data_IF_047629234747
#
_entry.id   IF_047629234747
#
_cell.length_a   1.000
_cell.length_b   1.000
_cell.length_c   1.000
_cell.angle_alpha   90.00
_cell.angle_beta   90.00
_cell.angle_gamma   90.00
#
_symmetry.space_group_name_H-M   'P 1'
#
loop_
_entity.id
_entity.type
_entity.pdbx_description
1 polymer ?
#
# COMPACT_ATOMS: atom_id res chain seq x y z
N UNK A 1 -35.21 -55.71 17.65
CA UNK A 1 -34.97 -55.08 16.31
C UNK A 1 -34.94 -53.55 16.29
N UNK A 2 -34.47 -52.66 17.31
CA UNK A 2 -34.19 -51.57 17.45
C UNK A 2 -33.19 -50.61 17.18
N UNK A 3 -31.77 -51.50 16.67
CA UNK A 3 -30.41 -50.50 16.88
C UNK A 3 -30.07 -50.37 15.64
N UNK A 4 -30.92 -50.85 14.67
CA UNK A 4 -30.39 -50.45 13.08
C UNK A 4 -30.83 -48.22 12.84
N UNK A 5 -32.18 -48.57 12.97
CA UNK A 5 -32.64 -46.95 13.22
C UNK A 5 -31.88 -45.59 13.73
N UNK A 6 -31.60 -46.15 14.88
CA UNK A 6 -30.55 -45.00 15.71
C UNK A 6 -29.51 -44.27 14.68
N UNK A 7 -28.92 -45.34 14.38
CA UNK A 7 -27.09 -45.47 13.84
C UNK A 7 -27.53 -44.52 12.54
N UNK A 8 -28.67 -45.05 11.64
CA UNK A 8 -28.82 -44.53 10.52
C UNK A 8 -29.59 -42.50 10.51
N UNK A 9 -29.80 -42.77 11.67
CA UNK A 9 -30.51 -41.32 12.01
C UNK A 9 -29.44 -40.38 12.62
N UNK A 10 -28.56 -40.82 13.45
CA UNK A 10 -27.23 -39.86 13.67
C UNK A 10 -26.30 -40.05 12.59
N UNK A 11 -26.15 -40.72 11.80
CA UNK A 11 -25.55 -40.46 10.57
C UNK A 11 -25.91 -39.51 9.49
N UNK A 12 -27.23 -39.56 9.08
CA UNK A 12 -28.08 -38.62 8.49
C UNK A 12 -28.02 -37.26 9.16
N UNK A 13 -28.11 -36.90 10.34
CA UNK A 13 -27.93 -35.71 11.40
C UNK A 13 -26.60 -34.99 11.07
N UNK A 14 -25.43 -36.04 11.17
CA UNK A 14 -24.14 -35.75 10.66
C UNK A 14 -23.75 -35.08 9.20
N UNK A 15 -24.52 -35.30 7.83
CA UNK A 15 -24.15 -35.25 6.89
C UNK A 15 -24.87 -34.04 6.80
N UNK A 16 -26.34 -34.28 7.36
CA UNK A 16 -27.09 -32.48 6.88
C UNK A 16 -26.28 -31.41 7.41
N UNK A 17 -25.50 -31.50 8.59
CA UNK A 17 -24.85 -30.50 9.53
C UNK A 17 -23.63 -30.33 8.67
N UNK A 18 -22.85 -31.19 7.56
CA UNK A 18 -21.96 -30.79 6.99
C UNK A 18 -21.96 -30.54 5.84
N UNK A 19 -23.40 -30.38 5.04
CA UNK A 19 -23.52 -30.10 3.85
C UNK A 19 -24.08 -28.72 4.31
N UNK A 20 -24.98 -28.48 5.78
CA UNK A 20 -25.38 -27.01 6.38
C UNK A 20 -24.12 -26.00 6.31
N UNK A 21 -22.96 -26.57 7.10
CA UNK A 21 -21.84 -25.72 7.21
C UNK A 21 -21.24 -25.28 5.66
N UNK A 22 -21.33 -26.28 4.38
CA UNK A 22 -20.37 -25.59 3.16
C UNK A 22 -21.87 -25.07 2.89
N UNK A 23 -22.72 -24.99 2.71
CA UNK A 23 -23.59 -23.88 2.46
C UNK A 23 -23.90 -22.51 3.01
N UNK A 24 -23.26 -22.67 4.55
CA UNK A 24 -23.18 -21.21 5.08
C UNK A 24 -21.89 -21.06 4.66
N UNK A 25 -21.02 -21.30 4.50
CA UNK A 25 -19.65 -20.77 4.17
C UNK A 25 -19.42 -20.13 2.71
N UNK A 26 -20.28 -21.12 1.67
CA UNK A 26 -20.40 -20.73 0.29
C UNK A 26 -21.37 -19.20 0.10
N UNK A 27 -22.01 -19.01 1.15
CA UNK A 27 -23.29 -18.27 1.03
C UNK A 27 -22.19 -16.82 1.58
N UNK A 28 -21.45 -17.12 2.63
CA UNK A 28 -20.62 -16.13 3.43
C UNK A 28 -19.41 -15.48 2.22
N UNK A 29 -18.97 -16.07 1.74
CA UNK A 29 -17.79 -16.36 0.79
C UNK A 29 -18.36 -15.52 -0.31
N UNK A 30 -19.65 -15.26 -1.00
CA UNK A 30 -20.38 -15.10 -2.12
C UNK A 30 -20.90 -13.21 -1.98
N UNK A 31 -21.03 -13.51 -0.30
CA UNK A 31 -21.46 -12.12 -0.11
C UNK A 31 -20.56 -11.40 0.11
N UNK A 32 -19.22 -11.75 0.97
CA UNK A 32 -17.89 -11.30 1.04
C UNK A 32 -17.50 -10.75 0.07
N UNK A 33 -16.69 -11.36 -1.18
CA UNK A 33 -17.11 -11.44 -2.36
C UNK A 33 -17.73 -10.45 -3.62
N UNK A 34 -18.93 -9.97 -3.53
CA UNK A 34 -19.57 -9.05 -3.82
C UNK A 34 -19.65 -8.02 -2.95
N UNK A 35 -19.52 -7.65 -1.63
CA UNK A 35 -19.10 -6.63 -1.41
C UNK A 35 -17.83 -5.92 -1.49
N UNK A 36 -16.84 -6.84 -1.69
CA UNK A 36 -15.29 -6.53 -2.09
C UNK A 36 -15.33 -6.32 -3.93
N UNK A 37 -16.01 -6.72 -4.17
CA UNK A 37 -15.94 -6.34 -5.66
C UNK A 37 -16.76 -5.07 -5.90
N UNK A 38 -17.59 -4.53 -4.99
CA UNK A 38 -18.30 -3.35 -5.17
C UNK A 38 -17.73 -1.92 -4.60
N UNK A 39 -16.93 -2.38 -3.73
CA UNK A 39 -15.75 -1.60 -3.11
C UNK A 39 -14.79 -1.12 -4.27
N UNK A 40 -13.96 -1.90 -4.95
CA UNK A 40 -13.02 -1.67 -5.92
C UNK A 40 -14.05 -1.37 -7.42
N UNK A 41 -15.21 -1.72 -7.54
CA UNK A 41 -15.66 -0.55 -8.69
C UNK A 41 -16.16 1.12 -8.19
N UNK A 42 -16.42 0.78 -6.65
CA UNK A 42 -17.04 2.51 -6.12
C UNK A 42 -15.42 3.43 -5.97
N UNK A 43 -14.64 2.79 -6.00
CA UNK A 43 -13.32 3.43 -6.04
C UNK A 43 -12.71 3.97 -7.66
N UNK A 44 -13.21 3.46 -8.15
CA UNK A 44 -12.17 3.30 -9.53
C UNK A 44 -13.69 4.07 -10.20
N UNK A 45 -14.98 4.08 -10.19
CA UNK A 45 -16.10 5.34 -10.17
C UNK A 45 -15.37 6.71 -9.77
N UNK A 46 -15.06 6.61 -8.11
CA UNK A 46 -14.76 7.61 -7.48
C UNK A 46 -13.10 8.42 -8.28
N UNK A 47 -12.25 7.91 -8.61
CA UNK A 47 -11.14 8.25 -9.89
C UNK A 47 -11.18 8.48 -10.90
N UNK A 48 -12.32 7.97 -12.00
CA UNK A 48 -12.33 8.72 -13.29
C UNK A 48 -13.60 9.59 -13.14
N UNK A 49 -14.56 9.93 -11.65
CA UNK A 49 -15.01 11.55 -11.55
C UNK A 49 -13.88 12.20 -11.23
N UNK A 50 -13.30 12.15 -9.96
CA UNK A 50 -11.75 12.79 -10.15
C UNK A 50 -11.05 13.21 -11.40
N UNK A 51 -10.58 12.33 -12.44
CA UNK A 51 -9.85 12.37 -13.54
C UNK A 51 -10.43 13.45 -14.29
N UNK A 52 -12.18 13.07 -14.56
CA UNK A 52 -12.90 14.58 -15.58
C UNK A 52 -12.82 15.48 -15.03
N UNK A 53 -12.84 16.09 -13.53
CA UNK A 53 -12.17 17.35 -12.80
C UNK A 53 -11.01 18.16 -12.72
N UNK A 54 -9.77 16.77 -12.12
CA UNK A 54 -8.80 17.28 -12.17
C UNK A 54 -8.07 15.90 -11.99
N UNK A 55 -7.44 15.73 -13.29
CA UNK A 55 -6.50 14.17 -13.61
C UNK A 55 -5.23 14.36 -12.28
N UNK A 56 -4.58 15.44 -11.87
CA UNK A 56 -3.67 15.57 -10.99
C UNK A 56 -4.03 15.25 -9.17
N UNK A 57 -5.39 15.31 -9.19
CA UNK A 57 -5.67 15.37 -8.00
C UNK A 57 -6.17 13.54 -7.52
N UNK A 58 -5.86 12.71 -8.87
CA UNK A 58 -5.69 11.05 -8.33
C UNK A 58 -4.47 10.87 -7.70
N UNK A 59 -3.70 11.52 -7.66
CA UNK A 59 -2.83 11.58 -6.49
C UNK A 59 -3.34 11.99 -4.83
N UNK A 60 -4.02 12.89 -4.46
CA UNK A 60 -4.68 13.20 -3.39
C UNK A 60 -5.68 11.81 -3.52
N UNK A 61 -6.16 11.11 -4.15
CA UNK A 61 -7.11 9.87 -3.89
C UNK A 61 -6.30 9.05 -3.68
N UNK A 62 -5.24 8.51 -3.98
CA UNK A 62 -4.17 7.59 -3.32
C UNK A 62 -3.72 7.73 -2.17
N UNK A 63 -3.08 9.08 -1.70
CA UNK A 63 -3.05 9.43 -0.82
C UNK A 63 -4.19 9.06 0.56
N UNK A 64 -5.45 9.35 0.26
CA UNK A 64 -6.74 9.32 0.79
C UNK A 64 -6.58 7.71 1.35
N UNK A 65 -6.33 6.66 0.17
CA UNK A 65 -6.52 5.66 0.16
C UNK A 65 -5.89 4.47 0.97
N UNK A 66 -4.45 5.23 0.81
CA UNK A 66 -3.42 4.41 1.83
C UNK A 66 -3.28 5.11 2.92
N UNK A 67 -3.65 6.35 3.61
CA UNK A 67 -3.49 6.73 4.39
C UNK A 67 -4.19 5.34 6.14
N UNK A 68 -5.19 4.82 5.68
CA UNK A 68 -5.46 4.36 6.78
C UNK A 68 -4.74 2.94 6.95
N UNK A 69 -3.83 2.21 5.72
CA UNK A 69 -2.79 1.50 5.79
C UNK A 69 -1.68 2.13 6.86
N UNK A 70 -1.28 3.35 6.16
CA UNK A 70 0.22 3.82 6.52
C UNK A 70 -0.05 4.15 8.36
N UNK A 71 -1.64 4.29 8.67
CA UNK A 71 -2.30 4.76 10.07
C UNK A 71 -1.79 2.74 10.70
N UNK A 72 -2.41 1.85 10.15
CA UNK A 72 -2.22 0.78 11.01
C UNK A 72 -0.94 0.60 11.00
N UNK A 73 0.45 0.65 10.37
CA UNK A 73 1.26 0.04 9.91
C UNK A 73 2.23 0.38 12.06
N UNK A 74 1.71 2.40 11.83
CA UNK A 74 2.21 3.27 12.70
C UNK A 74 1.85 2.68 13.73
N UNK A 75 0.47 2.62 14.27
CA UNK A 75 0.41 2.33 15.41
C UNK A 75 0.23 0.89 16.23
N UNK A 76 0.51 -0.39 15.15
CA UNK A 76 0.86 -1.16 15.30
C UNK A 76 1.76 -1.88 16.67
N UNK A 77 2.53 -0.83 16.29
CA UNK A 77 4.20 -0.96 17.13
C UNK A 77 3.66 -0.48 18.69
N UNK A 78 2.19 -0.03 18.99
CA UNK A 78 2.17 0.60 20.33
C UNK A 78 1.20 -0.12 20.55
N UNK A 79 0.53 -1.13 20.00
CA UNK A 79 -0.78 -2.04 20.21
C UNK A 79 -0.27 -3.16 20.96
N UNK A 80 0.61 -3.67 20.08
CA UNK A 80 0.76 -4.91 20.22
C UNK A 80 2.03 -4.82 21.17
N UNK A 81 2.09 -6.32 22.15
CA UNK A 81 3.26 -6.60 23.06
C UNK A 81 4.63 -6.30 22.31
N UNK A 82 5.93 -6.40 23.00
CA UNK A 82 7.19 -5.81 22.74
C UNK A 82 7.61 -7.15 21.78
N UNK A 83 7.96 -6.57 20.70
CA UNK A 83 8.62 -7.95 19.82
C UNK A 83 7.35 -8.37 18.60
N UNK A 84 6.17 -7.57 18.70
CA UNK A 84 5.06 -8.55 18.11
C UNK A 84 4.61 -7.08 17.10
N UNK A 85 5.41 -5.97 17.00
CA UNK A 85 5.09 -5.38 15.72
C UNK A 85 4.81 -5.44 14.48
N UNK A 86 4.15 -4.93 13.54
CA UNK A 86 3.91 -5.63 12.89
C UNK A 86 4.83 -6.09 11.48
N UNK A 87 4.34 -6.26 10.09
CA UNK A 87 5.31 -7.27 9.73
C UNK A 87 6.38 -5.64 8.96
N UNK A 88 7.63 -5.99 8.44
CA UNK A 88 8.02 -5.21 7.30
C UNK A 88 6.89 -4.64 5.83
N UNK A 89 6.91 -3.71 5.60
CA UNK A 89 6.02 -3.43 3.87
C UNK A 89 7.19 -3.33 2.88
N UNK A 90 7.02 -4.76 2.47
CA UNK A 90 8.30 -5.32 1.51
C UNK A 90 7.41 -4.68 0.23
N UNK A 91 8.11 -3.47 -0.81
CA UNK A 91 8.15 -3.07 -1.59
C UNK A 91 7.90 -4.10 -2.94
N UNK A 92 8.50 -5.46 -3.12
CA UNK A 92 7.97 -6.27 -4.04
C UNK A 92 6.97 -7.14 -4.08
N UNK A 93 6.82 -7.10 -3.15
CA UNK A 93 4.90 -7.57 -2.94
C UNK A 93 3.66 -6.74 -2.45
N UNK A 94 4.01 -5.51 -2.46
CA UNK A 94 3.36 -5.11 -2.24
C UNK A 94 1.21 -4.64 -3.02
N UNK A 95 1.86 -5.04 -4.06
CA UNK A 95 0.24 -5.18 -4.86
C UNK A 95 -0.19 -6.34 -4.77
N UNK A 96 0.66 -7.24 -5.03
CA UNK A 96 0.96 -9.18 -5.09
C UNK A 96 2.15 -10.05 -4.90
N UNK A 97 1.76 -10.69 -4.41
CA UNK A 97 3.07 -11.85 -3.99
C UNK A 97 2.42 -12.96 -4.92
N UNK A 98 3.37 -12.77 -6.16
CA UNK A 98 3.89 -13.85 -7.43
C UNK A 98 5.27 -14.01 -7.40
N UNK A 99 5.82 -14.89 -7.23
CA UNK A 99 7.32 -15.18 -7.57
C UNK A 99 7.65 -14.94 -8.79
N UNK A 100 6.93 -15.52 -10.01
CA UNK A 100 7.13 -15.43 -11.26
C UNK A 100 7.04 -13.74 -11.80
N UNK A 101 6.30 -13.37 -10.91
CA UNK A 101 6.41 -11.67 -11.01
C UNK A 101 7.41 -10.68 -9.86
N UNK A 102 8.24 -11.34 -8.79
CA UNK A 102 8.68 -10.58 -8.31
C UNK A 102 9.65 -10.50 -8.76
N UNK A 103 10.57 -11.17 -9.61
CA UNK A 103 12.02 -10.90 -10.25
C UNK A 103 11.65 -9.65 -11.39
N UNK A 104 9.82 -9.94 -11.76
CA UNK A 104 9.34 -8.38 -12.83
C UNK A 104 9.83 -7.42 -11.68
N UNK A 105 9.29 -7.44 -10.85
CA UNK A 105 8.99 -6.23 -9.72
C UNK A 105 10.62 -5.22 -9.50
N UNK A 106 11.68 -6.22 -9.61
CA UNK A 106 13.07 -5.59 -9.01
C UNK A 106 13.56 -5.34 -9.98
N UNK A 107 13.20 -5.73 -11.46
CA UNK A 107 13.92 -5.28 -12.72
C UNK A 107 13.12 -3.99 -14.21
N UNK A 108 11.99 -3.93 -13.24
CA UNK A 108 10.85 -3.42 -14.81
C UNK A 108 10.82 -2.02 -14.13
N UNK A 109 11.45 -1.60 -12.95
CA UNK A 109 11.65 -0.36 -13.02
C UNK A 109 12.60 0.80 -13.38
N UNK A 110 12.20 1.54 -14.45
CA UNK A 110 13.68 2.42 -14.76
C UNK A 110 14.17 3.36 -13.56
N UNK A 111 15.64 3.34 -13.70
CA UNK A 111 15.97 4.01 -11.86
C UNK A 111 15.62 5.50 -12.67
N UNK A 112 15.54 6.55 -12.18
CA UNK A 112 15.21 7.66 -12.15
C UNK A 112 16.27 8.35 -11.45
N UNK A 113 16.84 9.72 -11.79
CA UNK A 113 17.70 10.34 -10.79
C UNK A 113 16.82 11.28 -9.08
N UNK A 114 17.11 10.55 -8.29
CA UNK A 114 16.79 10.86 -6.84
C UNK A 114 16.72 11.84 -6.60
N UNK A 115 17.57 13.08 -6.53
CA UNK A 115 17.79 14.58 -6.22
C UNK A 115 16.85 15.32 -6.74
N UNK A 116 15.66 14.96 -8.16
CA UNK A 116 15.01 15.65 -8.72
C UNK A 116 13.75 15.37 -8.17
N UNK A 117 13.72 14.26 -6.64
CA UNK A 117 12.47 13.86 -5.96
C UNK A 117 12.13 14.81 -4.68
N UNK A 118 11.16 15.20 -4.51
CA UNK A 118 10.83 15.08 -2.95
C UNK A 118 9.75 14.55 -2.14
N UNK A 119 9.73 13.84 -0.95
CA UNK A 119 8.48 13.85 -0.77
C UNK A 119 8.12 14.42 0.88
N UNK A 120 7.11 14.76 0.81
CA UNK A 120 6.95 15.80 2.24
C UNK A 120 6.12 14.54 3.09
N UNK A 121 6.48 14.24 4.30
CA UNK A 121 5.98 13.63 5.31
C UNK A 121 4.79 13.83 5.72
N UNK A 122 4.51 14.82 5.70
CA UNK A 122 3.01 15.27 6.07
C UNK A 122 2.07 15.04 5.20
N UNK A 123 1.87 14.64 3.49
CA UNK A 123 1.01 15.12 2.43
C UNK A 123 1.31 13.40 1.72
N UNK A 124 2.17 13.32 1.43
CA UNK A 124 2.95 11.77 1.02
C UNK A 124 2.67 10.37 1.23
N UNK A 125 1.94 9.99 0.78
CA UNK A 125 2.14 8.56 1.16
C UNK A 125 3.64 7.66 1.03
N UNK A 126 3.65 7.65 2.90
CA UNK A 126 5.32 6.78 2.88
C UNK A 126 5.00 6.11 3.59
N UNK A 127 5.63 4.68 3.92
CA UNK A 127 4.92 3.46 4.30
C UNK A 127 6.16 2.98 5.43
N UNK A 128 6.51 3.66 6.64
CA UNK A 128 7.18 3.24 7.66
C UNK A 128 7.07 1.90 8.12
N UNK A 129 7.79 1.03 8.54
CA UNK A 129 7.19 -0.17 9.49
C UNK A 129 8.16 0.20 11.00
N UNK A 130 7.32 1.27 11.76
CA UNK A 130 8.51 1.05 13.41
C UNK A 130 8.32 -0.43 13.85
N UNK A 131 9.34 -1.08 14.25
CA UNK A 131 9.52 -2.01 14.69
C UNK A 131 9.90 -2.63 16.26
N UNK A 132 9.78 -0.97 16.89
CA UNK A 132 10.18 -0.92 18.25
C UNK A 132 10.12 -0.12 19.41
N UNK A 133 9.06 -0.32 20.49
CA UNK A 133 8.08 -0.03 21.41
C UNK A 133 9.37 1.47 21.58
N UNK A 134 11.16 0.91 21.78
CA UNK A 134 11.71 1.88 23.46
C UNK A 134 12.41 2.84 22.03
N UNK A 135 12.31 2.48 20.69
CA UNK A 135 12.53 3.80 19.13
C UNK A 135 11.55 4.14 19.11
N UNK A 136 10.31 3.94 18.89
CA UNK A 136 9.48 4.69 18.49
C UNK A 136 9.09 5.90 19.61
N UNK A 137 9.03 5.01 21.20
CA UNK A 137 8.64 6.34 21.90
C UNK A 137 9.53 7.27 22.05
N UNK A 138 10.77 7.21 22.29
CA UNK A 138 12.10 7.74 21.93
C UNK A 138 12.04 9.19 20.98
N UNK A 139 11.55 8.48 19.68
CA UNK A 139 11.79 9.13 18.27
C UNK A 139 10.31 10.25 18.71
N UNK A 140 8.93 9.68 18.78
CA UNK A 140 8.06 10.71 19.36
C UNK A 140 8.06 11.74 20.51
N UNK A 141 9.25 11.44 21.68
CA UNK A 141 9.52 12.45 22.51
C UNK A 141 10.29 13.44 22.49
N UNK A 142 10.99 13.21 21.27
CA UNK A 142 12.52 14.05 21.48
C UNK A 142 12.71 14.59 19.65
N UNK A 143 11.65 14.58 18.82
CA UNK A 143 11.57 14.57 17.38
C UNK A 143 10.49 15.42 17.17
N UNK A 144 10.54 16.83 15.78
CA UNK A 144 9.57 17.35 15.97
C UNK A 144 9.65 18.54 16.89
N UNK A 145 8.71 20.13 16.02
CA UNK A 145 8.80 21.13 16.42
C UNK A 145 8.42 21.09 17.83
N UNK A 146 9.00 22.03 18.57
CA UNK A 146 8.88 22.01 20.49
C UNK A 146 9.51 20.90 21.38
N UNK A 147 9.97 19.87 20.79
CA UNK A 147 11.09 19.18 21.34
C UNK A 147 12.62 18.94 21.23
N UNK A 148 12.81 18.47 22.27
CA UNK A 148 14.36 18.44 22.70
C UNK A 148 15.01 18.44 21.71
N UNK A 149 14.98 17.05 20.09
CA UNK A 149 15.77 17.48 19.07
C UNK A 149 15.54 18.07 18.28
N UNK A 150 14.02 19.11 18.13
CA UNK A 150 13.61 19.88 17.31
C UNK A 150 13.14 19.31 15.97
N UNK A 151 12.74 20.21 15.35
CA UNK A 151 12.56 19.95 14.14
C UNK A 151 13.39 18.53 13.16
N UNK A 152 12.37 18.32 12.59
CA UNK A 152 12.88 16.53 12.18
C UNK A 152 13.56 16.77 10.59
N UNK A 153 14.85 16.15 10.92
CA UNK A 153 15.89 16.42 9.34
C UNK A 153 16.04 14.75 8.99
N UNK A 154 16.55 14.90 7.77
CA UNK A 154 17.01 13.93 7.10
C UNK A 154 18.67 13.53 7.63
N UNK A 155 18.77 11.88 7.62
CA UNK A 155 20.18 11.50 8.07
C UNK A 155 20.57 10.47 7.19
N UNK A 156 21.47 9.86 7.08
CA UNK A 156 22.05 8.90 6.04
C UNK A 156 21.72 7.69 6.49
N UNK A 157 20.56 7.79 7.85
CA UNK A 157 20.06 6.34 8.39
C UNK A 157 18.70 6.65 7.32
N UNK A 158 18.08 7.36 6.59
CA UNK A 158 16.82 7.48 6.25
C UNK A 158 17.10 6.89 4.68
N UNK A 159 16.23 5.77 4.47
CA UNK A 159 16.58 5.11 3.29
C UNK A 159 15.10 4.80 2.51
N UNK A 160 14.74 5.45 1.71
CA UNK A 160 13.32 5.53 1.28
C UNK A 160 13.85 5.58 -0.61
N UNK A 161 12.71 4.54 -0.96
CA UNK A 161 12.42 4.22 -2.76
C UNK A 161 11.34 4.61 -2.82
N UNK A 162 11.01 5.42 -3.72
CA UNK A 162 9.73 6.38 -4.15
C UNK A 162 9.38 5.40 -5.76
N UNK A 163 7.95 4.67 -5.88
CA UNK A 163 7.54 4.12 -6.79
C UNK A 163 6.49 5.19 -7.28
N UNK A 164 6.46 5.44 -8.97
CA UNK A 164 6.19 6.13 -9.97
C UNK A 164 5.02 4.97 -11.08
N UNK A 165 4.08 5.57 -11.15
CA UNK A 165 3.25 6.74 -11.32
C UNK A 165 2.72 6.98 -9.83
N UNK A 166 3.00 6.34 -8.80
CA UNK A 166 1.83 6.43 -8.12
C UNK A 166 1.82 7.27 -6.56
N UNK A 167 3.34 7.26 -6.44
CA UNK A 167 3.82 8.36 -5.71
C UNK A 167 3.61 7.62 -4.05
N UNK A 168 4.04 6.45 -4.38
CA UNK A 168 4.40 5.56 -3.10
C UNK A 168 5.62 5.27 -2.47
N UNK A 169 6.10 6.19 -1.72
CA UNK A 169 7.06 5.51 -0.82
C UNK A 169 7.33 4.53 0.11
N UNK A 170 8.50 3.81 -0.11
CA UNK A 170 8.69 2.80 0.34
C UNK A 170 10.25 2.97 2.20
N UNK A 171 9.92 2.76 2.90
CA UNK A 171 11.01 2.67 4.03
C UNK A 171 12.12 1.97 4.04
N UNK A 172 13.30 1.39 4.14
CA UNK A 172 14.41 0.73 4.26
C UNK A 172 14.78 1.07 5.21
N UNK A 173 15.21 2.27 5.98
CA UNK A 173 15.67 2.50 6.87
C UNK A 173 15.38 4.29 7.28
N UNK A 174 15.22 4.18 8.98
CA UNK A 174 14.51 5.13 9.56
C UNK A 174 13.20 5.40 9.77
N UNK A 175 12.73 3.98 9.72
CA UNK A 175 11.84 3.58 10.18
C UNK A 175 11.27 4.51 11.53
N UNK A 176 11.44 4.45 12.49
CA UNK A 176 11.23 5.50 13.73
C UNK A 176 10.79 6.99 13.81
N UNK A 177 12.12 7.64 13.23
CA UNK A 177 12.38 8.71 12.88
C UNK A 177 11.03 9.64 11.74
N UNK A 178 11.30 8.90 10.95
CA UNK A 178 10.12 9.48 9.87
C UNK A 178 8.86 8.88 10.02
N UNK A 179 8.38 7.99 11.06
CA UNK A 179 7.29 7.52 11.91
C UNK A 179 7.21 9.60 12.26
N UNK A 180 7.93 9.93 13.65
CA UNK A 180 7.93 10.82 14.29
C UNK A 180 7.59 12.30 13.17
N UNK A 181 8.34 12.28 12.23
CA UNK A 181 8.30 13.27 11.21
C UNK A 181 6.51 13.40 10.51
N UNK A 182 5.94 11.98 10.12
CA UNK A 182 5.13 12.00 9.73
C UNK A 182 3.72 12.72 10.77
N UNK A 183 4.52 12.17 12.10
CA UNK A 183 3.26 12.54 12.94
C UNK A 183 3.01 14.06 13.22
N UNK A 184 4.10 14.81 13.14
CA UNK A 184 4.65 16.34 13.46
C UNK A 184 3.99 16.99 12.28
N UNK A 185 3.92 16.11 11.39
CA UNK A 185 3.64 16.81 10.13
C UNK A 185 4.85 18.05 9.51
N UNK A 186 5.95 16.90 9.84
CA UNK A 186 7.40 18.24 9.63
C UNK A 186 8.49 17.05 9.14
N UNK A 187 9.41 18.09 7.99
CA UNK A 187 10.02 17.31 7.32
C UNK A 187 9.52 16.67 5.81
N UNK A 188 10.55 17.19 5.18
CA UNK A 188 11.02 16.59 3.70
C UNK A 188 11.96 15.17 3.37
N UNK A 189 12.07 14.64 2.74
CA UNK A 189 13.15 13.33 2.15
C UNK A 189 13.26 13.78 0.72
N UNK A 190 14.22 13.56 1.05
CA UNK A 190 14.99 12.91 -0.57
C UNK A 190 15.38 11.64 -1.15
N UNK A 191 13.90 10.84 -1.82
CA UNK A 191 14.37 9.70 -1.87
C UNK A 191 15.79 9.35 -2.26
N UNK A 192 16.08 7.81 -1.76
CA UNK A 192 17.79 7.13 -2.34
C UNK A 192 17.41 6.53 -3.38
N UNK A 193 16.15 6.12 -4.04
CA UNK A 193 15.73 5.64 -5.05
C UNK A 193 14.49 6.32 -5.56
N UNK A 194 14.45 5.99 -6.86
CA UNK A 194 13.17 6.44 -7.29
C UNK A 194 13.15 5.40 -8.82
N UNK A 195 12.19 4.69 -8.47
CA UNK A 195 11.55 3.79 -9.39
C UNK A 195 10.19 4.08 -11.07
N UNK A 196 10.15 4.43 -12.07
CA UNK A 196 9.30 4.42 -12.92
C UNK A 196 9.06 3.27 -12.96
N UNK A 197 7.81 3.02 -12.36
CA UNK A 197 7.12 1.45 -12.59
C UNK A 197 6.32 1.32 -13.63
N UNK A 198 6.13 2.23 -14.76
CA UNK A 198 4.95 2.21 -15.47
C UNK A 198 5.11 0.94 -16.21
N UNK A 199 6.33 0.27 -16.85
CA UNK A 199 6.05 -0.90 -17.28
C UNK A 199 5.42 -1.97 -16.80
N UNK A 200 5.24 -1.99 -15.65
CA UNK A 200 4.39 -3.01 -14.53
C UNK A 200 3.05 -2.73 -15.36
N UNK A 201 2.36 -1.55 -15.25
CA UNK A 201 1.21 -1.19 -15.56
C UNK A 201 0.76 -2.04 -17.39
N UNK A 202 1.94 -1.94 -17.91
CA UNK A 202 1.54 -2.74 -19.52
C UNK A 202 1.57 -4.82 -19.10
N UNK A 203 1.98 -4.97 -18.23
CA UNK A 203 2.45 -6.56 -18.29
C UNK A 203 0.95 -7.02 -17.79
N UNK A 204 0.73 -6.04 -16.24
CA UNK A 204 -0.61 -6.97 -15.33
C UNK A 204 -1.45 -6.01 -15.41
N UNK A 205 -2.40 -6.27 -15.17
CA UNK A 205 -4.16 -5.63 -14.64
C UNK A 205 -4.55 -6.44 -13.65
N UNK A 206 -5.86 -5.37 -13.59
CA UNK A 206 -6.70 -5.84 -12.16
C UNK A 206 -8.11 -5.80 -12.35
N UNK A 207 -8.71 -6.84 -12.31
CA UNK A 207 -10.33 -6.34 -12.78
C UNK A 207 -10.76 -6.57 -10.97
N UNK A 208 -10.17 -6.44 -9.71
CA UNK A 208 -10.61 -6.02 -7.77
C UNK A 208 -11.21 -7.19 -7.77
N UNK A 209 -10.76 -8.29 -8.48
CA UNK A 209 -10.99 -10.02 -7.95
C UNK A 209 -9.49 -10.81 -7.85
N UNK A 210 -8.73 -10.71 -9.12
CA UNK A 210 -7.69 -11.19 -9.53
C UNK A 210 -6.48 -10.04 -10.17
N UNK A 211 -4.94 -10.43 -9.97
CA UNK A 211 -4.40 -9.75 -10.80
C UNK A 211 -4.00 -10.19 -12.00
N UNK A 212 -3.70 -10.06 -13.26
CA UNK A 212 -3.63 -10.53 -14.78
C UNK A 212 -2.74 -10.21 -15.46
N UNK A 213 -2.00 -11.39 -15.88
CA UNK A 213 -1.24 -10.79 -17.38
C UNK A 213 -1.53 -10.16 -18.24
N UNK A 214 -1.40 -8.94 -18.79
CA UNK A 214 -2.59 -8.78 -20.08
C UNK A 214 -2.14 -9.02 -21.24
N UNK A 215 -1.49 -9.75 -21.77
CA UNK A 215 -1.08 -10.62 -22.86
C UNK A 215 -1.99 -11.84 -22.87
N UNK A 216 -1.72 -12.63 -21.95
CA UNK A 216 -2.25 -13.99 -21.84
C UNK A 216 -3.44 -14.43 -21.00
N UNK A 217 -3.92 -13.21 -19.81
CA UNK A 217 -4.92 -13.52 -19.24
C UNK A 217 -4.92 -14.24 -18.50
N UNK A 218 -3.90 -14.67 -18.27
CA UNK A 218 -3.15 -15.50 -16.67
C UNK A 218 -3.21 -15.17 -15.61
N UNK A 219 -4.25 -15.47 -14.39
CA UNK A 219 -3.96 -15.14 -13.24
C UNK A 219 -2.86 -15.39 -12.81
N UNK A 220 -2.47 -14.49 -12.38
CA UNK A 220 -1.05 -13.86 -11.25
C UNK A 220 -1.27 -13.81 -9.66
N UNK A 221 -2.59 -13.97 -9.51
CA UNK A 221 -3.04 -13.79 -7.78
C UNK A 221 -4.03 -13.33 -7.79
N UNK A 222 -4.73 -13.67 -6.42
CA UNK A 222 -6.38 -13.31 -6.08
C UNK A 222 -5.99 -11.71 -5.64
N UNK A 223 -6.84 -10.88 -5.51
CA UNK A 223 -7.03 -9.62 -4.83
C UNK A 223 -7.13 -9.31 -3.33
N UNK A 224 -6.41 -9.61 -2.41
CA UNK A 224 -6.20 -9.65 -1.14
C UNK A 224 -6.86 -8.32 -0.34
N UNK A 225 -6.91 -7.19 -1.32
CA UNK A 225 -6.99 -5.93 -0.40
C UNK A 225 -7.90 -5.39 -1.64
N UNK A 226 -8.82 -4.73 -1.86
CA UNK A 226 -9.41 -4.59 -2.91
C UNK A 226 -9.08 -2.73 -3.13
N UNK A 227 -8.39 -1.98 -2.02
CA UNK A 227 -8.02 -0.83 -1.93
C UNK A 227 -6.69 -0.52 -2.75
N UNK A 228 -5.79 -1.65 -2.28
CA UNK A 228 -4.65 -1.39 -2.83
C UNK A 228 -5.03 -1.85 -4.58
N UNK A 229 -5.54 -2.57 -4.79
CA UNK A 229 -6.02 -2.93 -6.42
C UNK A 229 -6.34 -1.56 -6.41
N UNK A 230 -7.33 -1.41 -6.46
CA UNK A 230 -7.69 0.22 -7.25
C UNK A 230 -7.21 1.20 -7.05
N UNK A 231 -5.80 1.22 -6.11
CA UNK A 231 -4.18 2.17 -5.83
C UNK A 231 -3.93 1.66 -7.60
N UNK A 232 -3.60 0.65 -7.38
CA UNK A 232 -2.78 -0.20 -8.94
C UNK A 232 -3.03 0.49 -10.10
N UNK A 233 -5.08 0.18 -10.31
CA UNK A 233 -5.55 0.65 -11.55
C UNK A 233 -5.78 1.96 -11.43
N UNK A 234 -5.58 3.19 -10.27
CA UNK A 234 -5.59 4.18 -10.38
C UNK A 234 -4.13 4.42 -11.27
N UNK A 235 -3.46 4.13 -11.08
CA UNK A 235 -2.03 4.24 -11.55
C UNK A 235 -1.71 4.04 -12.90
N UNK A 236 -3.18 3.00 -13.64
CA UNK A 236 -2.95 2.92 -15.40
C UNK A 236 -3.43 4.18 -15.26
N UNK A 237 -4.42 4.78 -14.80
CA UNK A 237 -5.50 5.48 -15.37
C UNK A 237 -4.82 6.96 -15.39
N UNK A 238 -3.73 7.11 -14.24
CA UNK A 238 -2.81 8.49 -13.88
C UNK A 238 -1.71 8.03 -15.55
N UNK A 239 -1.45 7.16 -15.92
CA UNK A 239 -0.20 6.58 -17.01
C UNK A 239 -1.36 6.89 -18.34
N UNK A 240 -2.48 6.20 -18.83
CA UNK A 240 -2.95 7.13 -19.36
C UNK A 240 -3.55 8.39 -20.52
N UNK A 241 -3.76 8.80 -18.74
CA UNK A 241 -3.83 10.52 -19.10
C UNK A 241 -2.59 11.08 -18.75
N UNK A 242 -1.67 11.09 -18.89
CA UNK A 242 -0.20 11.04 -18.98
C UNK A 242 -0.41 12.35 -17.84
N UNK A 243 -0.66 11.82 -16.59
CA UNK A 243 -0.10 12.34 -15.56
C UNK A 243 1.37 12.61 -15.00
N UNK A 244 2.02 13.54 -15.02
CA UNK A 244 3.14 13.68 -14.52
C UNK A 244 3.25 13.48 -13.16
N UNK A 245 3.96 13.05 -12.07
CA UNK A 245 4.59 13.14 -10.78
C UNK A 245 4.18 14.14 -10.08
N UNK A 246 3.62 14.91 -9.63
CA UNK A 246 3.46 15.97 -9.09
C UNK A 246 4.93 16.23 -7.61
N UNK A 247 5.97 15.45 -7.59
CA UNK A 247 7.04 14.98 -6.29
C UNK A 247 8.48 15.84 -7.58
N UNK A 248 8.50 16.63 -8.24
CA UNK A 248 9.56 17.07 -9.47
C UNK A 248 9.65 17.90 -8.02
N UNK A 249 11.01 17.92 -7.57
CA UNK A 249 11.48 19.26 -6.68
C UNK A 249 11.49 20.35 -7.67
N UNK A 250 10.89 21.67 -7.57
CA UNK A 250 11.72 22.86 -8.34
C UNK A 250 12.86 22.90 -8.25
N UNK A 251 13.75 22.78 -9.01
CA UNK A 251 15.33 23.51 -8.72
C UNK A 251 15.49 24.34 -8.56
N UNK A 252 15.65 25.18 -7.04
CA UNK A 252 16.10 26.23 -6.74
C UNK A 252 16.71 26.91 -7.78
N UNK A 253 16.85 28.04 -8.31
CA UNK A 253 18.10 28.92 -8.86
C UNK A 253 18.47 29.42 -7.65
N UNK A 254 19.96 28.54 -7.47
CA UNK A 254 20.64 29.22 -6.66
C UNK A 254 20.98 30.50 -7.27
N UNK A 255 20.77 31.24 -6.72
CA UNK A 255 21.28 32.59 -7.26
C UNK A 255 23.02 32.92 -6.65
N UNK A 256 23.52 32.46 -7.63
CA UNK A 256 24.98 33.65 -6.97
C UNK A 256 25.07 34.18 -6.17
N UNK A 257 26.04 34.27 -4.89
CA UNK A 257 26.69 35.17 -4.16
C UNK A 257 27.38 36.49 -5.36
N UNK A 258 27.00 38.02 -4.94
CA UNK A 258 27.33 38.85 -5.82
C UNK A 258 29.19 38.64 -4.61
#
# INVERSE_FOLDING_TARGET
MFRTTEYAMKSTVYEASIEMGRVVISRVQRLFGRKQRLQFENIMEMAREIAQRNPGALHDLINLLLRPYQAEALVGVVENASHQAPPSIVSSSFFFGDRRITPLSYGLGVKLEPDAFRVNLAKDTILPWPWNRQRIAGALAHIGPGKSMGKWRQDPNHQVMLWLPWGISFVGGGNHSITAGIISGDGEITPGEVRDMSELLDLVECDGRYYRETSSRKTIAAVEDERIAAVFEIGRLMRQLNIKPSRSGKAGCVSEPA
#
